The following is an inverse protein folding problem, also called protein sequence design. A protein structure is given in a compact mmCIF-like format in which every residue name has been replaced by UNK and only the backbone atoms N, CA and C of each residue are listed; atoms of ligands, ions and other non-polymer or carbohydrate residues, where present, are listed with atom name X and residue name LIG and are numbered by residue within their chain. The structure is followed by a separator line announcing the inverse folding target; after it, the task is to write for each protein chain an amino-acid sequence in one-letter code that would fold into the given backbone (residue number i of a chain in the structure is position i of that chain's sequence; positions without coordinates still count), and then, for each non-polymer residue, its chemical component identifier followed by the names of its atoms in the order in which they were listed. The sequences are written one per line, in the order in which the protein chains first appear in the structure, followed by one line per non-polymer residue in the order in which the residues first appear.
data_IF_633213322115
#
_entry.id   IF_633213322115
#
_cell.length_a   1.000
_cell.length_b   1.000
_cell.length_c   1.000
_cell.angle_alpha   90.00
_cell.angle_beta   90.00
_cell.angle_gamma   90.00
#
_symmetry.space_group_name_H-M   'P 1'
#
loop_
_entity.id
_entity.type
_entity.pdbx_description
1 polymer ?
#
# COMPACT_ATOMS: atom_id res chain seq x y z
N UNK A 1 -13.08 -9.16 11.23
CA UNK A 1 -12.46 -10.06 11.97
C UNK A 1 -12.29 -9.02 13.15
N UNK A 2 -11.70 -9.39 14.28
CA UNK A 2 -11.13 -8.78 15.45
C UNK A 2 -9.70 -8.50 15.82
N UNK A 3 -9.17 -7.35 16.06
CA UNK A 3 -7.92 -6.96 16.45
C UNK A 3 -7.34 -7.01 15.33
N UNK A 4 -7.60 -6.46 14.35
CA UNK A 4 -6.87 -6.52 13.14
C UNK A 4 -6.52 -5.05 13.01
N UNK A 5 -4.64 -4.43 12.96
CA UNK A 5 -4.03 -3.97 13.44
C UNK A 5 -2.80 -4.00 12.09
N UNK A 6 -3.33 -3.37 10.86
CA UNK A 6 -2.63 -3.27 10.12
C UNK A 6 -2.39 -1.65 9.09
N UNK A 7 -0.92 -1.85 8.51
CA UNK A 7 -0.75 -0.46 7.82
C UNK A 7 -0.37 -1.10 6.28
N UNK A 8 -0.69 0.13 5.59
CA UNK A 8 -0.42 -0.99 4.00
C UNK A 8 0.25 1.17 4.06
N UNK A 9 1.47 0.79 3.10
CA UNK A 9 2.32 1.39 1.83
C UNK A 9 2.45 1.13 1.17
N UNK A 10 1.72 2.18 0.60
CA UNK A 10 1.86 1.98 -1.70
C UNK A 10 2.18 3.12 -1.88
N UNK A 11 3.47 2.66 -2.85
CA UNK A 11 3.85 3.28 -4.32
C UNK A 11 2.71 3.74 -5.13
N UNK A 12 2.60 5.01 -4.57
CA UNK A 12 1.52 5.69 -5.78
C UNK A 12 2.35 6.49 -6.67
N UNK A 13 2.88 6.39 -7.48
CA UNK A 13 3.40 7.58 -8.65
C UNK A 13 4.24 7.27 -9.72
N UNK A 14 4.00 5.61 -9.98
CA UNK A 14 4.36 4.87 -11.11
C UNK A 14 3.69 3.28 -10.84
N UNK A 15 4.38 2.46 -12.16
CA UNK A 15 3.20 0.94 -12.04
C UNK A 15 2.87 1.37 -13.10
N UNK A 16 1.49 0.23 -13.42
CA UNK A 16 0.75 0.05 -14.20
C UNK A 16 -0.49 1.39 -14.24
N UNK A 17 -0.49 2.14 -12.93
CA UNK A 17 -0.99 3.67 -12.61
C UNK A 17 -0.16 4.64 -13.59
N UNK A 18 0.76 4.64 -14.44
CA UNK A 18 1.42 5.45 -15.20
C UNK A 18 0.70 5.37 -16.71
N UNK A 19 0.13 4.37 -16.76
CA UNK A 19 -1.38 4.46 -18.09
C UNK A 19 -0.31 4.50 -19.44
N UNK A 20 1.11 4.23 -19.23
CA UNK A 20 1.31 3.57 -20.26
C UNK A 20 1.09 2.46 -21.22
N UNK A 21 0.54 2.60 -22.19
CA UNK A 21 -0.63 1.61 -23.11
C UNK A 21 -0.32 2.02 -24.27
N UNK A 22 -0.23 1.18 -25.35
CA UNK A 22 -0.47 0.94 -26.89
C UNK A 22 -0.79 -0.25 -27.71
N UNK A 23 -1.98 0.38 -28.33
CA UNK A 23 -2.49 -0.53 -29.01
C UNK A 23 -1.22 -0.82 -30.47
N UNK A 24 -0.81 -2.47 -30.53
CA UNK A 24 0.75 -2.61 -31.26
C UNK A 24 0.27 -3.05 -32.78
N UNK A 25 -1.06 -3.82 -32.45
CA UNK A 25 -1.95 -4.03 -33.91
C UNK A 25 -3.70 -3.79 -33.60
N UNK A 26 -4.61 -4.30 -34.53
CA UNK A 26 -5.42 -4.30 -34.31
C UNK A 26 -6.29 -5.60 -33.19
N UNK A 27 -7.13 -4.86 -32.26
CA UNK A 27 -7.22 -6.46 -31.10
C UNK A 27 -6.28 -6.50 -30.20
N UNK A 28 -5.24 -5.94 -30.34
CA UNK A 28 -4.12 -6.18 -29.24
C UNK A 28 -3.21 -5.02 -28.57
N UNK A 29 -3.60 -5.06 -27.66
CA UNK A 29 -3.49 -3.81 -26.24
C UNK A 29 -1.82 -4.64 -25.26
N UNK A 30 -1.33 -3.59 -25.46
CA UNK A 30 -0.24 -3.64 -24.38
C UNK A 30 0.08 -2.28 -23.36
N UNK A 31 0.05 -2.86 -22.11
CA UNK A 31 0.44 -1.91 -20.64
C UNK A 31 1.87 -1.85 -20.06
N UNK A 32 1.69 -1.53 -20.02
CA UNK A 32 3.40 -1.40 -19.66
C UNK A 32 3.75 -1.13 -17.86
N UNK A 33 3.87 -1.91 -17.06
CA UNK A 33 4.70 -1.87 -15.77
C UNK A 33 5.62 -1.08 -15.63
N UNK A 34 5.66 0.10 -15.40
CA UNK A 34 6.91 1.03 -14.90
C UNK A 34 7.64 1.04 -13.21
N UNK A 35 8.91 0.78 -12.88
CA UNK A 35 9.21 0.53 -12.03
C UNK A 35 10.76 1.62 -11.85
N UNK A 36 11.34 2.33 -11.08
CA UNK A 36 12.22 3.42 -11.25
C UNK A 36 13.00 2.81 -9.98
N UNK A 37 14.48 2.68 -9.82
CA UNK A 37 15.10 2.54 -8.16
C UNK A 37 14.66 3.72 -7.65
N UNK A 38 14.38 4.91 -8.26
CA UNK A 38 14.27 5.91 -7.28
C UNK A 38 13.14 6.12 -6.36
N UNK A 39 11.81 5.26 -7.14
CA UNK A 39 10.63 5.20 -6.43
C UNK A 39 10.61 4.10 -5.23
N UNK A 40 11.25 3.12 -6.14
CA UNK A 40 11.46 2.03 -5.23
C UNK A 40 12.61 2.00 -4.30
N UNK A 41 12.91 2.81 -3.80
CA UNK A 41 14.02 3.04 -2.80
C UNK A 41 13.32 4.07 -1.77
N UNK A 42 13.19 5.43 -2.07
CA UNK A 42 12.25 6.30 -1.71
C UNK A 42 10.96 5.74 -0.57
N UNK A 43 10.01 4.74 -1.32
CA UNK A 43 8.68 4.02 -0.40
C UNK A 43 9.52 3.31 0.17
N UNK A 44 10.54 2.13 0.21
CA UNK A 44 11.04 1.31 1.00
C UNK A 44 11.94 2.56 2.42
N UNK A 45 12.21 3.01 1.98
CA UNK A 45 13.23 3.87 3.03
C UNK A 45 11.96 4.62 4.00
N UNK A 46 11.36 5.09 3.34
CA UNK A 46 9.58 5.84 4.13
C UNK A 46 9.13 4.79 4.86
N UNK A 47 9.35 3.36 4.64
CA UNK A 47 8.31 2.61 5.12
C UNK A 47 8.69 2.04 6.14
N UNK A 48 10.67 2.00 5.81
CA UNK A 48 11.65 1.31 7.55
C UNK A 48 11.50 2.23 8.11
N UNK A 49 11.64 3.73 8.09
CA UNK A 49 11.61 4.96 8.83
C UNK A 49 10.27 5.21 9.55
N UNK A 50 9.69 4.75 9.03
CA UNK A 50 7.65 4.66 9.95
C UNK A 50 7.73 3.89 10.67
N UNK A 51 7.78 2.09 10.19
CA UNK A 51 8.04 1.75 10.79
C UNK A 51 8.55 1.65 12.06
N UNK A 52 9.56 2.16 11.66
CA UNK A 52 10.61 2.54 13.24
C UNK A 52 10.28 3.42 14.11
N UNK A 53 9.69 4.29 13.50
CA UNK A 53 9.43 5.24 14.40
C UNK A 53 7.90 5.07 15.44
N UNK A 54 7.17 4.07 15.08
CA UNK A 54 6.37 3.77 15.47
C UNK A 54 6.04 2.35 16.01
N UNK A 55 7.11 1.78 15.66
CA UNK A 55 7.34 1.03 16.95
C UNK A 55 6.82 -0.31 16.16
N UNK A 56 6.46 -0.61 15.01
CA UNK A 56 6.08 -1.64 14.43
C UNK A 56 7.23 -2.89 14.78
N UNK A 57 6.38 -3.82 14.23
CA UNK A 57 7.15 -5.17 14.59
C UNK A 57 7.87 -5.85 13.73
N UNK A 58 7.23 -5.35 12.00
CA UNK A 58 7.72 -5.80 10.82
C UNK A 58 7.35 -5.82 9.66
N UNK A 59 7.58 -6.11 8.27
CA UNK A 59 7.57 -5.19 7.63
C UNK A 59 7.35 -6.64 6.85
N UNK A 60 6.24 -6.95 5.58
CA UNK A 60 5.76 -7.54 4.57
C UNK A 60 6.28 -7.12 3.25
N UNK A 61 6.73 -7.06 2.29
CA UNK A 61 6.70 -6.96 0.95
C UNK A 61 6.05 -7.44 0.32
N UNK A 62 4.87 -7.43 -0.54
CA UNK A 62 3.72 -8.61 -1.11
C UNK A 62 4.60 -7.76 -2.72
N UNK A 63 4.88 -8.83 -3.42
CA UNK A 63 5.30 -8.68 -4.71
C UNK A 63 4.78 -10.35 -5.99
N UNK A 64 5.31 -10.02 -6.92
CA UNK A 64 5.19 -11.09 -7.96
C UNK A 64 6.35 -11.62 -9.19
N UNK A 65 7.52 -11.01 -7.92
CA UNK A 65 8.67 -11.20 -8.74
C UNK A 65 9.24 -12.57 -9.24
N UNK A 66 8.67 -13.67 -8.72
CA UNK A 66 8.58 -14.88 -9.82
C UNK A 66 8.13 -14.99 -11.16
N UNK A 67 7.13 -13.50 -11.40
CA UNK A 67 6.76 -13.20 -12.87
C UNK A 67 7.61 -12.52 -13.19
N UNK A 68 7.18 -11.10 -12.85
CA UNK A 68 8.01 -9.70 -12.74
C UNK A 68 9.21 -9.24 -12.28
N UNK A 69 9.79 -10.51 -12.96
CA UNK A 69 11.71 -10.52 -12.51
C UNK A 69 12.12 -8.73 -12.70
N UNK A 70 12.03 -8.42 -13.13
CA UNK A 70 12.88 -7.11 -13.32
C UNK A 70 12.15 -5.75 -12.78
N UNK A 71 10.45 -5.81 -12.56
CA UNK A 71 10.00 -4.20 -11.98
C UNK A 71 9.86 -4.96 -10.70
N UNK A 72 9.19 -6.04 -10.29
CA UNK A 72 9.08 -6.63 -8.96
C UNK A 72 10.21 -6.67 -8.35
N UNK A 73 10.88 -7.47 -8.83
CA UNK A 73 12.73 -7.82 -8.81
C UNK A 73 13.02 -6.69 -7.95
N UNK A 74 13.31 -5.53 -8.90
CA UNK A 74 13.63 -3.98 -8.32
C UNK A 74 13.20 -3.52 -7.27
N UNK A 75 11.77 -3.61 -7.28
CA UNK A 75 10.99 -2.93 -5.81
C UNK A 75 11.18 -3.93 -4.87
N UNK A 76 11.50 -5.54 -4.84
CA UNK A 76 11.86 -6.49 -3.71
C UNK A 76 13.16 -5.81 -3.11
N UNK A 77 14.54 -5.92 -4.54
CA UNK A 77 15.81 -5.54 -4.32
C UNK A 77 15.85 -4.26 -3.16
N UNK A 78 15.34 -3.36 -3.86
CA UNK A 78 14.94 -1.79 -3.36
C UNK A 78 14.99 -2.10 -1.38
N UNK A 79 13.78 -2.83 -1.31
CA UNK A 79 13.30 -3.14 0.42
C UNK A 79 14.30 -3.79 0.90
N UNK A 80 14.74 -5.08 0.20
CA UNK A 80 15.83 -6.06 1.40
C UNK A 80 16.88 -4.77 1.60
N UNK A 81 17.46 -3.88 0.42
CA UNK A 81 19.23 -3.26 0.60
C UNK A 81 18.60 -2.26 1.09
N UNK A 82 17.74 -1.55 1.70
CA UNK A 82 17.32 -0.81 2.99
C UNK A 82 17.18 -1.59 4.03
N UNK A 83 16.40 -2.51 3.96
CA UNK A 83 16.38 -3.43 5.59
C UNK A 83 17.80 -3.39 5.81
N UNK A 84 18.62 -4.29 5.06
CA UNK A 84 20.06 -5.06 5.28
C UNK A 84 20.97 -3.63 5.70
N UNK A 85 20.79 -2.53 5.35
CA UNK A 85 21.91 -1.00 5.60
C UNK A 85 21.09 -0.34 6.33
N UNK A 86 20.15 -0.24 6.92
CA UNK A 86 19.58 0.98 7.21
C UNK A 86 18.78 0.39 9.20
N UNK A 87 17.99 -0.94 8.36
CA UNK A 87 17.39 -1.37 9.68
C UNK A 87 17.21 -2.77 9.80
N UNK A 88 18.24 -3.34 10.35
CA UNK A 88 18.68 -4.49 10.25
C UNK A 88 17.87 -5.56 10.98
N UNK A 89 17.59 -4.90 12.00
CA UNK A 89 16.67 -5.28 13.63
C UNK A 89 15.15 -4.96 13.35
N UNK A 90 14.64 -4.38 12.82
CA UNK A 90 13.72 -4.86 12.31
C UNK A 90 13.09 -6.18 11.58
N UNK A 91 12.16 -6.49 12.14
CA UNK A 91 12.02 -7.56 11.51
C UNK A 91 10.99 -7.44 9.97
N UNK A 92 12.01 -8.57 8.83
CA UNK A 92 11.33 -8.25 7.39
C UNK A 92 11.40 -9.49 6.52
N UNK A 93 10.27 -9.40 6.06
CA UNK A 93 9.80 -10.22 4.87
C UNK A 93 9.07 -10.55 4.04
N UNK A 94 9.76 -10.84 2.93
CA UNK A 94 8.74 -11.24 1.59
C UNK A 94 7.71 -12.06 1.10
N UNK A 95 6.42 -11.92 0.58
CA UNK A 95 5.76 -12.94 -0.11
C UNK A 95 5.25 -12.44 -1.01
N UNK A 96 4.58 -13.47 -2.36
CA UNK A 96 4.46 -13.32 -3.33
C UNK A 96 2.61 -13.22 -2.71
N UNK A 97 1.99 -11.83 -3.41
CA UNK A 97 0.77 -11.51 -3.16
C UNK A 97 -0.37 -12.01 -3.54
N UNK A 98 -0.87 -13.30 -4.25
CA UNK A 98 -1.43 -14.09 -3.82
C UNK A 98 -1.70 -15.50 -2.84
N UNK A 99 -0.48 -15.85 -2.86
CA UNK A 99 -0.16 -15.85 -1.49
C UNK A 99 -0.57 -15.26 -0.11
N UNK A 100 0.10 -13.86 -0.11
CA UNK A 100 -0.32 -12.92 0.47
C UNK A 100 -1.82 -12.48 0.82
N UNK A 101 -2.45 -12.38 -0.13
CA UNK A 101 -4.36 -12.27 -0.33
C UNK A 101 -4.76 -13.53 0.37
N UNK A 102 -4.70 -14.72 0.41
CA UNK A 102 -5.21 -15.86 0.97
C UNK A 102 -4.58 -15.77 2.30
N UNK A 103 -3.16 -15.51 2.62
CA UNK A 103 -2.98 -15.59 4.36
C UNK A 103 -3.84 -14.27 4.98
N UNK A 104 -3.81 -12.98 4.41
CA UNK A 104 -4.53 -12.18 4.76
C UNK A 104 -5.85 -12.07 5.05
N UNK A 105 -6.55 -13.49 4.36
CA UNK A 105 -7.96 -13.79 4.69
C UNK A 105 -8.17 -14.79 5.73
N UNK A 106 -7.07 -15.86 5.70
CA UNK A 106 -6.86 -16.55 6.72
C UNK A 106 -6.65 -15.92 8.36
N UNK A 107 -5.91 -15.36 8.18
CA UNK A 107 -5.19 -14.67 9.27
C UNK A 107 -4.35 -13.30 9.23
N UNK A 108 -5.30 -12.26 9.21
CA UNK A 108 -4.43 -11.21 9.15
C UNK A 108 -3.60 -11.07 10.22
N UNK A 109 -3.62 -11.01 11.34
CA UNK A 109 -2.38 -10.90 12.75
C UNK A 109 -1.10 -11.65 11.99
N UNK A 110 -0.82 -12.00 11.30
CA UNK A 110 0.68 -12.61 10.94
C UNK A 110 1.33 -11.43 10.11
N UNK A 111 0.48 -10.05 9.93
CA UNK A 111 0.65 -8.73 9.10
C UNK A 111 0.69 -8.11 10.36
N UNK A 112 1.94 -6.77 10.15
CA UNK A 112 1.73 -5.84 10.80
C UNK A 112 1.84 -4.45 9.84
N UNK A 113 2.92 -3.92 8.54
CA UNK A 113 3.29 -3.23 7.98
C UNK A 113 3.18 -3.77 6.79
N UNK A 114 2.67 -3.63 5.69
CA UNK A 114 2.57 -4.14 4.32
C UNK A 114 3.07 -3.34 3.27
N UNK A 115 4.16 -3.34 2.63
CA UNK A 115 4.63 -2.68 1.92
C UNK A 115 4.75 -2.92 0.49
N UNK A 116 4.15 -2.57 -0.92
CA UNK A 116 3.42 -3.21 -1.79
C UNK A 116 3.82 -1.51 -2.93
N UNK A 117 3.87 -2.19 -3.96
CA UNK A 117 3.92 -1.30 -5.43
C UNK A 117 2.46 -0.67 -5.36
N UNK A 118 2.30 -0.31 -6.54
CA UNK A 118 1.03 1.05 -6.50
C UNK A 118 -0.49 0.03 -7.20
N UNK A 119 -0.35 -0.62 -8.05
CA UNK A 119 -1.54 -1.69 -8.12
C UNK A 119 -1.79 -2.69 -7.17
N UNK A 120 -0.83 -3.56 -6.47
CA UNK A 120 -0.98 -4.38 -5.36
C UNK A 120 -1.45 -3.50 -4.30
N UNK A 121 -0.57 -2.42 -3.80
CA UNK A 121 -1.07 -1.51 -2.82
C UNK A 121 -2.69 -1.02 -2.93
N UNK A 122 -2.91 -0.96 -4.04
CA UNK A 122 -4.44 -0.33 -4.33
C UNK A 122 -5.33 -1.41 -4.06
N UNK A 123 -5.40 -2.52 -4.56
CA UNK A 123 -6.13 -3.85 -4.38
C UNK A 123 -5.72 -4.03 -2.97
N UNK A 124 -4.88 -4.30 -2.29
CA UNK A 124 -4.50 -4.57 -0.54
C UNK A 124 -5.43 -3.84 0.23
N UNK A 125 -5.23 -2.29 -0.08
CA UNK A 125 -5.81 -1.65 0.58
C UNK A 125 -6.94 -2.11 0.86
N UNK A 126 -8.04 -2.12 -0.38
CA UNK A 126 -9.56 -2.61 -0.22
C UNK A 126 -9.58 -3.73 0.38
N UNK A 127 -8.92 -4.67 -0.04
CA UNK A 127 -9.02 -5.98 0.82
C UNK A 127 -8.92 -5.59 2.23
N UNK A 128 -7.96 -5.29 2.83
CA UNK A 128 -7.81 -4.80 3.99
C UNK A 128 -8.72 -3.77 4.78
N UNK A 129 -9.15 -3.25 3.97
CA UNK A 129 -10.25 -2.27 4.90
C UNK A 129 -11.46 -3.11 4.91
N UNK A 130 -12.19 -4.29 3.70
CA UNK A 130 -12.59 -5.22 4.00
C UNK A 130 -13.18 -5.61 5.54
N UNK A 131 -11.51 -6.00 5.97
CA UNK A 131 -11.53 -6.81 6.68
C UNK A 131 -11.77 -5.93 8.42
N UNK A 132 -12.10 -4.55 8.21
CA UNK A 132 -12.27 -3.72 9.45
C UNK A 132 -13.13 -3.31 9.26
N UNK A 133 -14.31 -3.49 8.32
CA UNK A 133 -15.31 -3.19 8.23
C UNK A 133 -16.06 -1.88 6.92
N UNK A 134 -15.01 -1.70 6.07
CA UNK A 134 -15.01 -1.49 4.90
C UNK A 134 -14.29 0.35 4.74
N UNK A 135 -14.42 1.01 3.30
CA UNK A 135 -13.34 2.33 3.22
C UNK A 135 -14.41 2.93 3.90
N UNK A 136 -15.19 3.31 4.31
CA UNK A 136 -15.72 4.22 5.34
C UNK A 136 -15.40 4.60 6.85
N UNK A 137 -14.58 3.20 7.32
CA UNK A 137 -13.93 3.73 8.48
C UNK A 137 -12.33 3.16 8.48
N UNK A 138 -11.62 3.61 7.37
CA UNK A 138 -10.08 3.72 7.15
C UNK A 138 -9.69 4.85 6.70
N UNK A 139 -8.74 5.35 7.25
CA UNK A 139 -7.82 6.87 7.04
C UNK A 139 -6.78 6.49 6.27
N UNK A 140 -6.79 8.06 5.51
CA UNK A 140 -5.44 7.68 4.23
C UNK A 140 -4.77 8.96 4.58
N UNK A 141 -3.37 9.15 4.04
CA UNK A 141 -2.76 9.73 4.20
C UNK A 141 -1.35 9.21 2.60
N UNK A 142 -1.83 10.81 1.67
CA UNK A 142 -0.17 10.84 0.47
C UNK A 142 1.02 12.03 0.76
N UNK A 143 1.72 11.22 1.14
CA UNK A 143 2.78 11.92 1.90
C UNK A 143 4.05 11.78 1.03
N UNK A 144 4.43 13.14 0.68
CA UNK A 144 5.31 13.70 -0.51
C UNK A 144 6.63 14.29 0.67
N UNK A 145 7.31 15.04 -0.78
CA UNK A 145 8.37 15.57 0.71
C UNK A 145 8.29 17.05 0.82
N UNK A 146 7.12 17.77 0.07
CA UNK A 146 7.13 18.92 0.63
C UNK A 146 5.43 18.92 1.07
N UNK A 147 4.92 18.13 0.52
CA UNK A 147 3.24 18.16 0.70
C UNK A 147 2.78 17.10 1.55
N UNK A 148 1.75 17.01 2.38
CA UNK A 148 1.27 15.89 2.49
C UNK A 148 -0.39 16.59 2.34
N UNK A 149 -1.42 15.02 2.14
CA UNK A 149 -2.62 15.01 1.96
C UNK A 149 -3.59 13.98 2.83
N UNK A 150 -3.92 14.42 3.73
CA UNK A 150 -4.74 13.35 4.98
C UNK A 150 -6.54 13.56 4.12
N UNK A 151 -6.78 12.21 3.51
CA UNK A 151 -8.05 12.49 3.61
C UNK A 151 -8.90 10.56 3.33
N UNK A 152 -10.29 10.87 3.19
CA UNK A 152 -10.58 9.28 3.58
C UNK A 152 -10.40 8.53 2.21
N UNK A 153 -10.35 7.30 2.18
CA UNK A 153 -9.90 6.26 0.99
C UNK A 153 -11.08 6.45 0.05
N UNK A 154 -12.62 6.27 0.73
CA UNK A 154 -13.79 6.25 0.03
C UNK A 154 -14.03 7.18 -0.85
N UNK A 155 -14.49 6.69 -2.11
CA UNK A 155 -15.76 7.30 -2.93
C UNK A 155 -16.84 8.30 -2.60
N UNK A 156 -17.90 9.07 -3.67
CA UNK A 156 -18.49 9.58 -3.24
C UNK A 156 -19.61 9.07 -3.12
N UNK A 157 -19.86 7.42 -3.73
CA UNK A 157 -21.19 6.91 -3.29
C UNK A 157 -22.34 7.54 -3.24
N UNK A 158 -22.26 8.42 -5.11
CA UNK A 158 -23.60 9.06 -4.96
C UNK A 158 -25.29 7.93 -5.02
N UNK A 159 -25.56 6.97 -4.77
CA UNK A 159 -25.94 5.64 -4.24
C UNK A 159 -26.90 5.93 -2.97
N UNK A 160 -26.08 6.35 -2.30
CA UNK A 160 -26.61 6.91 -0.84
C UNK A 160 -26.36 8.33 -0.57
N UNK A 161 -26.58 9.00 -1.19
CA UNK A 161 -26.49 10.50 -1.18
C UNK A 161 -27.43 10.92 -0.38
N UNK A 162 -27.81 12.09 0.57
CA UNK A 162 -28.84 12.06 1.30
C UNK A 162 -30.04 11.24 2.36
N UNK A 163 -29.10 9.72 1.98
CA UNK A 163 -29.90 9.02 2.72
C UNK A 163 -29.56 8.70 4.13
N UNK A 164 -28.49 9.52 5.00
CA UNK A 164 -27.50 9.64 6.24
C UNK A 164 -27.13 7.97 6.62
N UNK A 165 -26.70 7.19 5.42
CA UNK A 165 -26.10 5.91 5.53
C UNK A 165 -24.83 6.15 5.77
N UNK A 166 -24.04 7.16 5.10
CA UNK A 166 -22.38 7.39 5.20
C UNK A 166 -21.89 7.73 6.67
N UNK A 167 -21.15 6.94 6.91
CA UNK A 167 -20.41 7.45 8.13
C UNK A 167 -19.17 8.56 8.20
N UNK A 168 -19.14 9.40 8.31
CA UNK A 168 -17.52 10.57 8.50
C UNK A 168 -16.30 9.98 9.22
N UNK A 169 -16.48 8.52 9.94
CA UNK A 169 -15.63 8.32 10.44
C UNK A 169 -13.66 8.27 9.88
N UNK A 170 -13.82 8.01 8.75
CA UNK A 170 -12.14 7.64 7.90
C UNK A 170 -12.10 9.25 7.64
N UNK A 171 -12.63 10.22 7.40
CA UNK A 171 -12.29 11.44 7.72
C UNK A 171 -11.84 12.07 9.24
N UNK A 172 -12.64 11.83 9.95
CA UNK A 172 -12.48 11.93 11.32
C UNK A 172 -11.06 11.88 11.35
N UNK A 173 -10.96 10.42 11.07
CA UNK A 173 -9.82 9.73 11.69
C UNK A 173 -8.25 10.48 10.84
N UNK A 174 -8.91 10.34 9.75
CA UNK A 174 -7.33 11.24 8.95
C UNK A 174 -7.25 12.45 9.65
N UNK A 175 -8.44 13.30 9.95
CA UNK A 175 -7.70 14.69 10.29
C UNK A 175 -7.08 14.18 11.98
N UNK A 176 -7.36 13.37 12.60
CA UNK A 176 -6.40 12.65 13.81
C UNK A 176 -5.10 12.19 12.50
N UNK A 177 -5.34 11.50 12.20
CA UNK A 177 -3.36 11.15 11.16
C UNK A 177 -2.88 12.83 11.09
N UNK A 178 -3.55 13.65 10.51
CA UNK A 178 -2.75 14.99 9.97
C UNK A 178 -2.49 15.77 11.64
N UNK A 179 -3.36 15.96 12.86
CA UNK A 179 -2.69 16.28 14.45
C UNK A 179 -1.77 15.67 14.51
N UNK A 180 -1.22 14.01 14.38
CA UNK A 180 -0.52 13.44 14.69
C UNK A 180 0.60 13.66 13.72
N UNK A 181 0.62 13.92 12.86
CA UNK A 181 1.93 13.86 11.49
C UNK A 181 2.36 15.33 11.93
N UNK A 182 2.24 16.32 12.39
CA UNK A 182 2.96 17.76 12.93
C UNK A 182 3.13 17.74 14.73
#
# INVERSE_FOLDING_TARGET
YKGVDLIIIRENTEGLYSGVENEVTPGVVMSMKVASKEACQRIATWAFRFANRRERKKITVLHKANIMKLTDGLFLKCASDVHANDYPNLAFESTIIDAGCMKLVQDPSQFDVLLLENLYGDVISDLCAGLVGGLGVVPGANIGQDLSIFEAVHGSAPDIAGQNLATPLALLLSSVMLLNFF
#
